data_IF_036793959371
#
_entry.id   IF_036793959371
#
_cell.length_a   1.000
_cell.length_b   1.000
_cell.length_c   1.000
_cell.angle_alpha   90.00
_cell.angle_beta   90.00
_cell.angle_gamma   90.00
#
_symmetry.space_group_name_H-M   'P 1'
#
loop_
_entity.id
_entity.type
_entity.pdbx_description
1 polymer ?
#
# COMPACT_ATOMS: atom_id res chain seq x y z
N UNK A 1 -16.49 20.24 -3.69
CA UNK A 1 -16.65 19.67 -4.98
C UNK A 1 -15.17 19.09 -5.51
N UNK A 2 -15.56 17.90 -5.90
CA UNK A 2 -14.25 17.10 -6.13
C UNK A 2 -13.91 17.59 -7.95
N UNK A 3 -11.92 17.72 -7.41
CA UNK A 3 -11.49 18.14 -8.85
C UNK A 3 -11.11 16.92 -9.17
N UNK A 4 -11.16 17.00 -10.90
CA UNK A 4 -11.02 15.91 -11.42
C UNK A 4 -9.57 14.97 -11.66
N UNK A 5 -8.36 15.54 -10.98
CA UNK A 5 -6.86 15.24 -10.87
C UNK A 5 -7.61 14.70 -9.40
N UNK A 6 -8.19 14.83 -8.80
CA UNK A 6 -8.61 13.73 -7.56
C UNK A 6 -9.12 12.06 -7.92
N UNK A 7 -9.63 12.46 -8.56
CA UNK A 7 -10.09 11.12 -9.54
C UNK A 7 -8.69 10.16 -9.82
N UNK A 8 -8.13 10.90 -10.54
CA UNK A 8 -6.79 10.51 -11.26
C UNK A 8 -5.85 9.84 -10.10
N UNK A 9 -5.90 10.50 -9.00
CA UNK A 9 -5.13 10.26 -8.49
C UNK A 9 -5.60 9.11 -7.39
N UNK A 10 -6.68 8.89 -7.64
CA UNK A 10 -7.50 7.57 -7.04
C UNK A 10 -6.88 6.64 -7.91
N UNK A 11 -7.17 6.63 -9.18
CA UNK A 11 -7.15 5.60 -9.86
C UNK A 11 -5.36 5.06 -9.56
N UNK A 12 -4.64 5.98 -9.78
CA UNK A 12 -3.15 5.85 -9.63
C UNK A 12 -2.72 4.80 -8.31
N UNK A 13 -3.27 5.25 -7.14
CA UNK A 13 -3.21 4.86 -6.05
C UNK A 13 -4.16 3.40 -5.65
N UNK A 14 -5.20 2.74 -6.46
CA UNK A 14 -5.98 1.87 -6.73
C UNK A 14 -4.88 0.73 -7.19
N UNK A 15 -4.42 1.02 -8.17
CA UNK A 15 -3.41 0.71 -9.04
C UNK A 15 -2.17 0.32 -7.99
N UNK A 16 -1.77 1.50 -7.62
CA UNK A 16 -0.22 0.79 -6.83
C UNK A 16 -0.69 0.22 -5.32
N UNK A 17 -1.43 0.21 -4.84
CA UNK A 17 -2.19 -1.28 -3.67
C UNK A 17 -2.14 -2.73 -4.65
N UNK A 18 -2.95 -2.41 -5.35
CA UNK A 18 -3.09 -3.92 -6.05
C UNK A 18 -1.53 -4.32 -6.36
N UNK A 19 -0.45 -3.45 -6.53
CA UNK A 19 0.70 -3.69 -7.09
C UNK A 19 1.78 -4.12 -5.49
N UNK A 20 1.35 -3.39 -4.38
CA UNK A 20 2.09 -3.75 -3.29
C UNK A 20 1.83 -4.63 -2.82
N UNK A 21 -0.06 -5.15 -2.64
CA UNK A 21 -0.68 -6.33 -2.58
C UNK A 21 0.61 -7.44 -3.15
N UNK A 22 0.37 -7.49 -4.04
CA UNK A 22 1.82 -8.85 -5.11
C UNK A 22 2.68 -9.02 -4.82
N UNK A 23 3.54 -7.89 -4.13
CA UNK A 23 4.85 -7.85 -3.61
C UNK A 23 4.70 -8.53 -2.27
N UNK A 24 4.02 -7.99 -1.74
CA UNK A 24 3.69 -8.95 -0.46
C UNK A 24 3.56 -10.58 0.01
N UNK A 25 2.73 -10.46 -1.08
CA UNK A 25 2.17 -11.96 -1.27
C UNK A 25 3.85 -12.69 -1.55
N UNK A 26 4.21 -12.22 -3.00
CA UNK A 26 5.25 -13.07 -3.45
C UNK A 26 6.53 -12.92 -2.58
N UNK A 27 7.14 -12.02 -2.22
CA UNK A 27 8.06 -11.42 -1.08
C UNK A 27 8.00 -12.58 0.10
N UNK A 28 6.60 -12.73 0.71
CA UNK A 28 6.45 -13.27 1.83
C UNK A 28 6.11 -14.35 2.17
N UNK A 29 5.44 -14.75 0.54
CA UNK A 29 4.76 -16.01 0.37
C UNK A 29 3.77 -16.32 1.21
N UNK A 30 3.14 -15.78 1.26
CA UNK A 30 1.44 -15.33 2.05
C UNK A 30 0.54 -15.04 0.96
N UNK A 31 -0.69 -15.88 0.98
CA UNK A 31 -1.57 -15.79 0.21
C UNK A 31 -2.14 -14.41 -0.02
N UNK A 32 -3.16 -14.45 -1.06
CA UNK A 32 -3.13 -12.52 -1.88
C UNK A 32 -3.83 -11.94 -0.70
N UNK A 33 -5.30 -12.50 -0.34
CA UNK A 33 -6.24 -12.98 1.32
C UNK A 33 -5.32 -12.08 1.81
N UNK A 34 -4.44 -12.78 2.46
CA UNK A 34 -4.02 -12.27 3.48
C UNK A 34 -2.92 -11.10 3.62
N UNK A 35 -2.42 -11.30 2.03
CA UNK A 35 -1.27 -9.98 1.96
C UNK A 35 -2.50 -8.89 1.65
N UNK A 36 -3.57 -8.58 1.34
CA UNK A 36 -4.17 -7.54 1.44
C UNK A 36 -5.02 -7.29 2.94
N UNK A 37 -5.59 -8.56 3.58
CA UNK A 37 -5.43 -7.68 5.14
C UNK A 37 -4.47 -7.20 5.74
N UNK A 38 -3.09 -7.88 5.66
CA UNK A 38 -2.14 -7.03 6.18
C UNK A 38 -1.72 -5.67 5.70
N UNK A 39 -2.04 -5.33 4.28
CA UNK A 39 -2.08 -3.99 4.02
C UNK A 39 -2.95 -3.31 3.97
N UNK A 40 -4.35 -3.19 4.60
CA UNK A 40 -5.24 -2.77 4.93
C UNK A 40 -5.36 -2.31 6.03
N UNK A 41 -4.94 -3.16 6.87
CA UNK A 41 -4.70 -3.21 8.48
C UNK A 41 -3.43 -2.11 9.15
N UNK A 42 -2.50 -1.99 7.63
CA UNK A 42 -1.55 -1.32 7.83
C UNK A 42 -1.49 0.17 8.65
N UNK A 43 -0.74 1.05 9.21
CA UNK A 43 -1.31 2.58 9.30
C UNK A 43 -0.82 3.71 8.07
N UNK A 44 0.32 2.83 7.67
CA UNK A 44 0.94 3.29 5.93
C UNK A 44 -0.20 3.87 5.54
N UNK A 45 -1.43 3.00 5.10
CA UNK A 45 -2.03 3.53 3.91
C UNK A 45 -3.22 4.60 4.26
N UNK A 46 -3.21 5.78 5.64
CA UNK A 46 -3.92 6.46 5.42
C UNK A 46 -3.12 7.29 5.23
N UNK A 47 -1.71 7.51 5.01
CA UNK A 47 -0.72 8.10 4.59
C UNK A 47 -0.02 8.12 3.62
N UNK A 48 -0.58 7.10 2.73
CA UNK A 48 -0.26 6.88 1.52
C UNK A 48 -1.96 7.83 0.86
N UNK A 49 -2.89 7.49 1.09
CA UNK A 49 -4.05 8.32 0.49
C UNK A 49 -3.93 9.55 0.68
N UNK A 50 -3.34 10.43 1.81
CA UNK A 50 -2.65 11.62 2.37
C UNK A 50 -1.55 12.22 1.13
N UNK A 51 -1.18 11.47 1.00
CA UNK A 51 -0.30 12.09 -0.04
C UNK A 51 0.84 12.45 1.17
N UNK A 52 1.13 11.63 1.96
CA UNK A 52 2.21 12.67 2.96
C UNK A 52 3.54 12.17 2.13
N UNK A 53 4.43 12.75 2.47
CA UNK A 53 5.75 12.56 2.04
C UNK A 53 5.84 11.99 0.81
N UNK A 54 5.23 11.90 0.07
CA UNK A 54 5.13 11.36 -1.28
C UNK A 54 5.04 10.08 -1.33
N UNK A 55 4.53 9.53 -0.35
CA UNK A 55 5.15 8.13 -0.26
C UNK A 55 4.43 6.99 -1.53
N UNK A 56 3.32 7.51 -1.95
CA UNK A 56 2.57 6.82 -3.49
C UNK A 56 4.02 6.89 -4.09
N UNK A 57 4.60 7.93 -4.18
CA UNK A 57 6.21 8.23 -5.12
C UNK A 57 7.15 7.38 -5.03
N UNK A 58 7.48 6.26 -3.69
CA UNK A 58 7.97 5.54 -3.76
C UNK A 58 7.96 3.69 -4.19
N UNK A 59 8.88 3.35 -4.07
CA UNK A 59 8.78 2.13 -5.12
C UNK A 59 7.50 1.22 -4.35
N UNK A 60 6.90 0.20 -5.23
CA UNK A 60 6.04 -1.31 -4.41
C UNK A 60 6.82 -1.85 -3.58
N UNK A 61 8.05 -2.10 -3.98
CA UNK A 61 9.26 -3.32 -3.40
C UNK A 61 9.25 -2.59 -2.17
N UNK A 62 9.68 -1.12 -1.79
CA UNK A 62 9.82 -0.54 -0.67
C UNK A 62 8.41 -0.30 0.66
N UNK A 63 7.59 -0.40 -0.27
CA UNK A 63 6.18 -0.06 0.36
C UNK A 63 6.13 -1.38 0.85
N UNK A 64 5.89 -2.80 0.04
CA UNK A 64 5.73 -3.51 0.73
C UNK A 64 6.64 -4.05 1.71
N UNK A 65 7.53 -3.44 1.81
CA UNK A 65 8.67 -4.52 2.84
C UNK A 65 8.34 -3.33 4.17
N UNK A 66 7.76 -2.60 4.12
CA UNK A 66 8.10 -1.66 5.36
C UNK A 66 6.55 -1.76 5.81
N UNK A 67 5.55 -1.98 5.15
CA UNK A 67 3.46 -2.52 5.63
C UNK A 67 4.32 -4.28 6.09
N UNK A 68 5.35 -4.99 5.53
CA UNK A 68 5.26 -6.23 6.09
C UNK A 68 6.33 -5.80 7.14
N UNK A 69 7.56 -5.14 7.76
CA UNK A 69 7.73 -5.08 8.62
C UNK A 69 6.94 -4.40 9.97
N UNK A 70 6.09 -3.45 9.49
CA UNK A 70 4.96 -3.36 10.54
C UNK A 70 4.32 -4.32 10.99
N UNK A 71 3.65 -5.26 10.49
CA UNK A 71 2.67 -5.77 10.34
C UNK A 71 3.82 -7.12 11.54
N UNK A 72 4.77 -6.82 11.25
CA UNK A 72 6.04 -7.93 12.15
C UNK A 72 5.83 -7.68 13.62
N UNK A 73 6.37 -6.04 13.69
CA UNK A 73 6.40 -5.92 14.95
C UNK A 73 4.77 -5.93 15.92
N UNK A 74 4.26 -5.52 15.19
CA UNK A 74 2.75 -5.69 15.72
C UNK A 74 2.56 -6.95 16.40
N UNK A 75 2.99 -8.13 15.94
CA UNK A 75 2.24 -9.03 16.82
C UNK A 75 2.54 -10.24 17.86
#
# INVERSE_FOLDING_TARGET
MKQPHDEAYHAILEAKYSRIISEISEMHDVSIEQAIEIFYTSELLPLLEDGVADLHCRSDKYLAEEIWREFCEKK
#
